data_IF_749710534765
#
_entry.id   IF_749710534765
#
_cell.length_a   1.000
_cell.length_b   1.000
_cell.length_c   1.000
_cell.angle_alpha   90.00
_cell.angle_beta   90.00
_cell.angle_gamma   90.00
#
_symmetry.space_group_name_H-M   'P 1'
#
loop_
_entity.id
_entity.type
_entity.pdbx_description
1 polymer ?
#
# COMPACT_ATOMS: atom_id res chain seq x y z
N UNK A 1 31.13 18.38 26.49
CA UNK A 1 31.35 16.96 26.44
C UNK A 1 30.12 16.32 25.39
N UNK A 2 28.81 16.39 25.82
CA UNK A 2 27.41 15.54 25.24
C UNK A 2 27.53 16.38 23.42
N UNK A 3 27.44 17.66 23.39
CA UNK A 3 27.61 18.21 21.69
C UNK A 3 28.50 17.92 21.17
N UNK A 4 29.74 17.66 21.64
CA UNK A 4 30.91 17.34 20.95
C UNK A 4 30.79 15.79 20.47
N UNK A 5 30.66 14.81 21.44
CA UNK A 5 29.79 13.63 21.43
C UNK A 5 28.72 13.47 20.19
N UNK A 6 27.82 14.45 19.94
CA UNK A 6 26.66 14.30 18.79
C UNK A 6 27.40 14.99 17.23
N UNK A 7 27.88 16.07 17.21
CA UNK A 7 29.30 16.35 16.31
C UNK A 7 29.64 15.44 15.60
N UNK A 8 30.47 14.80 16.78
CA UNK A 8 31.32 13.05 16.00
C UNK A 8 30.34 12.20 15.47
N UNK A 9 29.10 11.77 15.97
CA UNK A 9 28.02 10.90 15.31
C UNK A 9 27.92 11.43 13.90
N UNK A 10 27.34 12.81 13.92
CA UNK A 10 26.88 13.50 12.52
C UNK A 10 28.18 13.47 11.51
N UNK A 11 29.48 13.73 11.92
CA UNK A 11 30.74 13.57 11.16
C UNK A 11 30.66 12.27 10.80
N UNK A 12 30.70 11.12 11.67
CA UNK A 12 30.79 9.47 11.43
C UNK A 12 30.02 9.31 10.28
N UNK A 13 28.55 9.62 10.34
CA UNK A 13 27.58 9.27 9.69
C UNK A 13 27.66 9.97 8.60
N UNK A 14 27.92 11.10 8.18
CA UNK A 14 28.21 11.96 6.44
C UNK A 14 29.31 11.59 5.88
N UNK A 15 30.36 11.42 6.55
CA UNK A 15 31.63 10.42 5.66
C UNK A 15 31.34 9.04 5.47
N UNK A 16 30.92 8.23 6.05
CA UNK A 16 29.74 7.07 5.58
C UNK A 16 28.46 6.94 4.22
N UNK A 17 29.44 7.59 2.97
CA UNK A 17 28.19 7.53 2.06
C UNK A 17 27.75 6.32 1.38
N UNK A 18 28.22 5.15 1.48
CA UNK A 18 27.32 4.23 1.33
C UNK A 18 26.39 3.93 2.30
N UNK A 19 26.32 4.16 3.58
CA UNK A 19 25.54 3.96 4.70
C UNK A 19 24.09 5.20 4.32
N UNK A 20 24.74 6.69 4.01
CA UNK A 20 23.87 7.39 3.86
C UNK A 20 22.95 7.01 2.49
N UNK A 21 23.89 6.90 1.13
CA UNK A 21 22.95 6.26 0.49
C UNK A 21 22.23 5.29 0.31
N UNK A 22 22.25 3.99 0.99
CA UNK A 22 21.24 3.26 1.60
C UNK A 22 20.60 3.99 2.58
N UNK A 23 20.44 4.36 3.05
CA UNK A 23 19.24 5.18 4.36
C UNK A 23 18.40 6.43 3.57
N UNK A 24 18.82 6.92 2.62
CA UNK A 24 18.13 7.68 2.24
C UNK A 24 17.73 7.55 0.15
N UNK A 25 18.65 6.63 -0.44
CA UNK A 25 17.96 6.20 -1.82
C UNK A 25 17.16 5.35 -1.70
N UNK A 26 17.70 4.44 -1.31
CA UNK A 26 16.85 3.02 -0.92
C UNK A 26 15.15 3.19 -0.72
N UNK A 27 15.06 4.36 -0.11
CA UNK A 27 13.52 3.79 0.58
C UNK A 27 13.02 4.73 -0.43
N UNK A 28 13.68 6.28 -1.03
CA UNK A 28 12.74 6.58 -2.37
C UNK A 28 12.45 6.04 -3.39
N UNK A 29 13.60 5.30 -4.05
CA UNK A 29 13.36 4.04 -5.29
C UNK A 29 12.63 3.69 -4.96
N UNK A 30 12.06 2.91 -3.52
CA UNK A 30 11.07 1.79 -3.27
C UNK A 30 9.52 2.26 -3.91
N UNK A 31 9.95 4.05 -3.22
CA UNK A 31 8.69 4.65 -3.08
C UNK A 31 8.18 4.73 -4.91
N UNK A 32 9.06 5.28 -5.39
CA UNK A 32 8.64 5.39 -6.62
C UNK A 32 8.22 3.99 -7.36
N UNK A 33 9.47 2.93 -7.65
CA UNK A 33 8.91 1.73 -7.94
C UNK A 33 7.76 1.20 -7.45
N UNK A 34 7.16 1.14 -6.28
CA UNK A 34 6.29 0.56 -5.37
C UNK A 34 5.27 1.22 -5.86
N UNK A 35 5.09 2.49 -5.82
CA UNK A 35 3.78 3.05 -6.50
C UNK A 35 3.03 3.02 -8.03
N UNK A 36 4.37 2.89 -8.97
CA UNK A 36 4.16 2.59 -9.90
C UNK A 36 3.74 1.62 -10.74
N UNK A 37 4.25 0.12 -9.71
CA UNK A 37 3.77 -1.05 -10.04
C UNK A 37 2.68 -1.36 -9.08
N UNK A 38 2.60 -0.64 -8.09
CA UNK A 38 0.88 -1.32 -7.77
C UNK A 38 -0.14 -0.22 -7.93
N UNK A 39 0.21 0.60 -9.04
CA UNK A 39 -0.87 1.86 -9.06
C UNK A 39 -2.68 1.27 -9.65
N UNK A 40 -2.32 -0.38 -9.97
CA UNK A 40 -3.80 -0.47 -10.92
C UNK A 40 -4.33 -1.52 -10.02
N UNK A 41 -3.42 -1.84 -8.64
CA UNK A 41 -4.21 -2.95 -7.55
C UNK A 41 -4.74 -1.88 -6.77
N UNK A 42 -4.51 -0.61 -6.06
CA UNK A 42 -5.40 0.45 -5.81
C UNK A 42 -5.91 0.85 -6.20
N UNK A 43 -5.66 1.62 -7.38
CA UNK A 43 -6.92 2.38 -8.49
C UNK A 43 -7.30 1.07 -9.53
N UNK A 44 -8.06 0.32 -9.08
CA UNK A 44 -8.67 -0.69 -10.19
C UNK A 44 -9.08 0.49 -11.21
N UNK A 45 -8.43 0.29 -12.68
CA UNK A 45 -8.93 1.60 -13.41
C UNK A 45 -10.98 1.60 -13.62
N UNK A 46 -11.34 2.41 -13.11
CA UNK A 46 -12.35 2.68 -13.90
C UNK A 46 -12.44 3.84 -14.92
N UNK A 47 -10.85 3.72 -15.90
CA UNK A 47 -11.34 4.24 -17.00
C UNK A 47 -11.52 2.97 -17.81
N UNK A 48 -12.57 3.10 -18.84
CA UNK A 48 -13.02 2.13 -19.81
C UNK A 48 -12.09 1.72 -20.41
N UNK A 49 -11.71 0.33 -19.52
CA UNK A 49 -11.02 -1.15 -20.07
C UNK A 49 -10.85 -0.72 -21.76
N UNK A 50 -10.25 -0.85 -22.75
CA UNK A 50 -10.06 -1.10 -24.42
C UNK A 50 -10.76 -2.79 -24.42
N UNK A 51 -11.92 -2.31 -24.89
CA UNK A 51 -12.68 -3.38 -25.41
C UNK A 51 -13.52 -2.90 -26.75
N UNK A 52 -13.79 -4.20 -26.93
CA UNK A 52 -14.59 -4.14 -28.50
C UNK A 52 -15.80 -5.47 -28.36
N UNK A 53 -16.42 -5.46 -29.12
CA UNK A 53 -18.17 -5.83 -29.48
C UNK A 53 -18.15 -6.82 -30.72
N UNK A 54 -18.33 -8.29 -30.75
CA UNK A 54 -18.82 -8.77 -31.88
C UNK A 54 -19.96 -9.47 -31.14
N UNK A 55 -20.88 -8.42 -32.16
CA UNK A 55 -22.41 -9.08 -32.11
C UNK A 55 -22.93 -9.82 -33.20
N UNK A 56 -23.28 -11.53 -32.91
CA UNK A 56 -23.43 -12.17 -34.41
C UNK A 56 -25.11 -12.02 -34.44
N UNK A 57 -25.94 -11.78 -33.54
CA UNK A 57 -27.22 -11.63 -33.43
C UNK A 57 -27.80 -10.09 -33.76
N UNK A 58 -28.69 -9.96 -34.37
CA UNK A 58 -29.41 -8.60 -34.78
C UNK A 58 -30.59 -8.38 -34.20
N UNK A 59 -30.81 -9.39 -33.18
CA UNK A 59 -32.26 -9.17 -32.50
C UNK A 59 -32.53 -8.29 -32.01
N UNK A 60 -33.69 -7.26 -31.26
CA UNK A 60 -33.70 -6.18 -30.31
C UNK A 60 -32.97 -6.47 -29.09
N UNK A 61 -33.24 -7.63 -28.64
CA UNK A 61 -32.33 -8.12 -27.18
C UNK A 61 -31.25 -8.13 -26.78
N UNK A 62 -30.59 -8.26 -28.31
CA UNK A 62 -28.84 -8.27 -28.02
C UNK A 62 -28.53 -6.81 -28.55
N UNK A 63 -29.12 -6.21 -29.37
CA UNK A 63 -28.89 -4.55 -29.50
C UNK A 63 -29.26 -3.70 -28.33
N UNK A 64 -29.95 -4.14 -27.64
CA UNK A 64 -30.21 -3.49 -26.18
C UNK A 64 -28.80 -3.86 -25.26
N UNK A 65 -28.47 -5.06 -24.94
CA UNK A 65 -27.80 -5.80 -24.43
C UNK A 65 -25.89 -5.25 -24.42
N UNK A 66 -26.05 -4.73 -26.12
CA UNK A 66 -25.02 -3.60 -26.25
C UNK A 66 -25.08 -2.69 -25.89
N UNK A 67 -26.04 -1.67 -26.54
CA UNK A 67 -26.50 -0.37 -25.71
C UNK A 67 -26.10 -0.32 -24.39
N UNK A 68 -26.88 -1.10 -23.73
CA UNK A 68 -26.39 -0.96 -21.83
C UNK A 68 -25.03 -1.07 -21.52
N UNK A 69 -24.76 -1.95 -22.06
CA UNK A 69 -23.02 -2.79 -21.50
C UNK A 69 -22.69 -1.04 -22.39
N UNK A 70 -22.41 -0.37 -23.14
CA UNK A 70 -21.83 0.63 -23.19
C UNK A 70 -21.94 2.09 -22.72
N UNK A 71 -23.30 2.14 -22.23
CA UNK A 71 -23.64 2.86 -21.13
C UNK A 71 -22.59 2.89 -20.01
N UNK A 72 -22.86 1.53 -19.33
CA UNK A 72 -21.65 0.92 -18.42
C UNK A 72 -20.52 1.52 -18.51
N UNK A 73 -19.68 0.19 -19.84
CA UNK A 73 -18.62 0.07 -19.52
C UNK A 73 -17.58 1.21 -20.52
N UNK A 74 -18.15 2.00 -20.81
CA UNK A 74 -17.92 3.34 -21.91
C UNK A 74 -17.95 2.84 -22.88
N UNK A 75 -17.27 3.69 -24.77
CA UNK A 75 -17.43 3.44 -25.98
C UNK A 75 -16.43 2.13 -26.60
N UNK A 76 -17.18 1.00 -26.75
CA UNK A 76 -16.33 0.30 -27.71
C UNK A 76 -15.49 0.72 -28.52
N UNK A 77 -14.17 0.15 -28.74
CA UNK A 77 -13.23 -0.07 -29.38
C UNK A 77 -13.68 -0.35 -31.21
N UNK A 78 -13.40 -0.23 -31.77
CA UNK A 78 -13.50 -0.05 -33.56
C UNK A 78 -12.62 -1.60 -33.47
N UNK A 79 -14.08 -2.91 -33.77
CA UNK A 79 -13.10 -4.04 -33.96
C UNK A 79 -12.63 -4.43 -34.65
N UNK A 80 -10.85 -5.06 -34.48
CA UNK A 80 -10.04 -5.13 -35.58
C UNK A 80 -10.24 -6.63 -36.08
N UNK A 81 -9.89 -6.43 -37.36
CA UNK A 81 -9.91 -7.76 -38.27
C UNK A 81 -9.55 -9.25 -37.36
N UNK A 82 -8.14 -9.19 -36.57
CA UNK A 82 -7.61 -9.89 -35.71
C UNK A 82 -7.29 -10.15 -34.39
N UNK A 83 -8.88 -9.27 -33.83
CA UNK A 83 -9.23 -9.32 -32.86
C UNK A 83 -9.02 -10.21 -31.44
N UNK A 84 -8.94 -11.53 -32.08
CA UNK A 84 -8.36 -13.11 -30.87
C UNK A 84 -6.34 -12.63 -30.93
N UNK A 85 -6.03 -12.36 -31.80
CA UNK A 85 -4.42 -11.97 -31.31
C UNK A 85 -4.31 -10.41 -30.42
N UNK A 86 -5.33 -9.58 -30.77
CA UNK A 86 -5.27 -7.92 -30.15
C UNK A 86 -5.52 -8.43 -28.74
N UNK A 87 -6.52 -9.26 -28.25
CA UNK A 87 -6.83 -9.75 -26.80
C UNK A 87 -6.11 -11.02 -25.95
N UNK A 88 -5.19 -11.50 -27.24
CA UNK A 88 -4.07 -12.09 -26.51
C UNK A 88 -2.50 -11.45 -25.85
N UNK A 89 -2.54 -10.74 -26.94
CA UNK A 89 -1.50 -9.43 -26.63
C UNK A 89 -1.90 -8.36 -25.90
N UNK A 90 -3.22 -8.38 -24.89
CA UNK A 90 -3.40 -7.14 -24.02
C UNK A 90 -3.54 -6.43 -24.86
N UNK A 91 -3.70 -5.76 -25.91
CA UNK A 91 -4.41 -4.34 -26.07
C UNK A 91 -5.74 -4.00 -26.17
N UNK A 92 -6.36 -5.26 -26.47
CA UNK A 92 -7.84 -5.08 -25.93
C UNK A 92 -8.07 -5.96 -24.97
N UNK A 93 -8.40 -5.60 -23.62
CA UNK A 93 -8.60 -6.09 -22.38
C UNK A 93 -9.35 -6.99 -22.23
N UNK A 94 -10.35 -6.90 -23.17
CA UNK A 94 -11.98 -7.87 -22.77
C UNK A 94 -12.45 -8.05 -24.00
N UNK A 95 -13.30 -8.57 -24.88
CA UNK A 95 -14.62 -8.93 -25.65
C UNK A 95 -15.71 -8.96 -25.65
N UNK A 96 -16.80 -8.61 -25.45
CA UNK A 96 -17.91 -8.99 -25.48
C UNK A 96 -18.61 -9.52 -27.11
N UNK A 97 -18.72 -11.11 -26.83
CA UNK A 97 -19.32 -11.69 -27.77
C UNK A 97 -20.37 -12.07 -27.81
N UNK A 98 -21.21 -12.05 -28.56
CA UNK A 98 -23.16 -11.96 -28.23
C UNK A 98 -23.09 -12.66 -29.51
N UNK A 99 -23.64 -14.44 -29.30
CA UNK A 99 -23.39 -15.29 -30.33
C UNK A 99 -25.26 -15.07 -31.20
N UNK A 100 -25.44 -15.66 -32.35
CA UNK A 100 -26.19 -16.00 -33.16
C UNK A 100 -27.66 -16.32 -32.85
N UNK A 101 -28.37 -15.74 -32.29
CA UNK A 101 -29.82 -16.62 -31.96
C UNK A 101 -29.47 -16.44 -30.03
N UNK A 102 -28.96 -15.46 -29.73
CA UNK A 102 -28.76 -14.62 -28.01
C UNK A 102 -30.27 -14.51 -27.76
N UNK A 103 -30.29 -13.71 -28.97
CA UNK A 103 -32.47 -13.10 -28.88
C UNK A 103 -32.95 -14.14 -28.54
N UNK A 104 -33.39 -15.09 -29.56
CA UNK A 104 -34.24 -16.07 -29.49
C UNK A 104 -34.37 -16.76 -28.06
N UNK A 105 -33.04 -16.88 -27.49
CA UNK A 105 -32.86 -17.92 -25.98
C UNK A 105 -33.63 -16.91 -25.31
N UNK A 106 -33.13 -15.45 -24.97
CA UNK A 106 -33.96 -14.35 -24.20
C UNK A 106 -35.08 -14.31 -24.05
N UNK A 107 -35.62 -14.16 -25.42
CA UNK A 107 -37.64 -14.21 -25.22
C UNK A 107 -38.02 -15.33 -25.53
N UNK A 108 -37.17 -16.35 -25.23
CA UNK A 108 -38.36 -17.63 -25.15
C UNK A 108 -37.64 -18.37 -23.47
N UNK A 109 -38.46 -19.14 -23.05
CA UNK A 109 -38.40 -19.46 -21.63
C UNK A 109 -38.52 -21.04 -22.05
N UNK A 110 -39.12 -21.09 -22.83
CA UNK A 110 -38.76 -23.08 -23.72
C UNK A 110 -37.61 -23.49 -24.55
N UNK A 111 -37.25 -22.83 -24.58
CA UNK A 111 -36.25 -22.60 -25.41
C UNK A 111 -34.30 -23.41 -25.05
N UNK A 112 -33.87 -24.24 -25.29
CA UNK A 112 -32.57 -24.74 -24.73
C UNK A 112 -31.74 -24.54 -25.34
N UNK A 113 -31.53 -23.60 -26.19
CA UNK A 113 -30.65 -23.25 -26.78
C UNK A 113 -29.39 -22.90 -26.42
N UNK A 114 -28.17 -23.25 -26.85
CA UNK A 114 -26.72 -22.40 -26.32
C UNK A 114 -26.21 -21.53 -26.63
N UNK A 115 -26.84 -20.80 -27.32
CA UNK A 115 -26.56 -19.17 -27.70
C UNK A 115 -26.36 -18.11 -26.63
N UNK A 116 -24.95 -18.08 -25.96
CA UNK A 116 -25.05 -16.92 -24.96
C UNK A 116 -23.98 -15.35 -25.12
N UNK A 117 -24.51 -14.73 -24.41
CA UNK A 117 -22.77 -13.80 -24.27
C UNK A 117 -22.03 -14.20 -23.28
N UNK A 118 -21.42 -14.24 -23.82
CA UNK A 118 -19.45 -14.26 -23.41
C UNK A 118 -18.93 -13.38 -23.19
N UNK A 119 -17.99 -13.14 -21.91
CA UNK A 119 -17.17 -12.26 -21.79
C UNK A 119 -15.68 -12.92 -21.86
N UNK A 120 -14.48 -12.44 -23.17
CA UNK A 120 -13.73 -13.12 -23.45
C UNK A 120 -12.58 -12.01 -22.82
N UNK A 121 -11.59 -12.66 -21.50
CA UNK A 121 -10.95 -11.77 -21.37
C UNK A 121 -9.19 -12.04 -21.47
N UNK A 122 -8.62 -11.01 -21.50
CA UNK A 122 -6.85 -11.15 -21.66
C UNK A 122 -6.15 -12.11 -20.17
N UNK A 123 -5.32 -13.04 -20.84
CA UNK A 123 -4.84 -13.69 -19.93
C UNK A 123 -4.37 -13.39 -18.16
N UNK A 124 -3.99 -12.22 -18.65
CA UNK A 124 -3.38 -10.96 -17.65
C UNK A 124 -4.16 -10.16 -17.00
N UNK A 125 -5.75 -10.26 -17.60
CA UNK A 125 -6.94 -9.35 -16.71
C UNK A 125 -7.09 -9.80 -15.01
N UNK A 126 -7.08 -8.77 -14.22
CA UNK A 126 -6.80 -8.68 -12.83
C UNK A 126 -8.45 -9.64 -12.52
N UNK A 127 -8.71 -10.93 -11.56
CA UNK A 127 -9.60 -11.79 -11.60
C UNK A 127 -10.70 -10.86 -11.14
N UNK A 128 -10.41 -9.87 -10.11
CA UNK A 128 -11.78 -9.11 -9.41
C UNK A 128 -12.12 -8.07 -10.38
N UNK A 129 -11.72 -7.73 -11.69
CA UNK A 129 -11.66 -7.08 -12.47
C UNK A 129 -12.80 -7.52 -13.46
N UNK A 130 -12.61 -8.83 -13.92
CA UNK A 130 -13.06 -9.84 -14.16
C UNK A 130 -14.43 -10.20 -14.18
N UNK A 131 -14.32 -10.69 -12.53
CA UNK A 131 -15.75 -10.89 -12.09
C UNK A 131 -16.71 -10.07 -11.63
N UNK A 132 -16.10 -8.68 -11.34
CA UNK A 132 -16.92 -7.88 -11.64
C UNK A 132 -17.51 -7.29 -12.42
N UNK A 133 -17.09 -7.78 -14.02
CA UNK A 133 -17.15 -6.93 -15.12
C UNK A 133 -18.47 -8.29 -15.47
N UNK A 134 -18.44 -9.49 -15.07
CA UNK A 134 -19.09 -10.88 -15.04
C UNK A 134 -20.28 -10.00 -14.75
N UNK A 135 -19.77 -10.30 -13.36
CA UNK A 135 -21.63 -9.99 -12.62
C UNK A 135 -22.50 -8.44 -13.27
N UNK A 136 -21.45 -7.67 -13.75
CA UNK A 136 -22.66 -6.71 -14.42
C UNK A 136 -23.05 -6.67 -15.58
N UNK A 137 -23.04 -8.01 -16.49
CA UNK A 137 -22.98 -8.78 -17.54
C UNK A 137 -24.23 -9.12 -17.25
N UNK A 138 -24.18 -10.12 -16.38
CA UNK A 138 -25.05 -10.99 -15.60
C UNK A 138 -26.55 -10.35 -15.61
N UNK A 139 -26.21 -9.22 -14.55
CA UNK A 139 -27.38 -8.56 -14.10
C UNK A 139 -28.23 -7.51 -15.42
N UNK A 140 -27.51 -7.00 -15.96
CA UNK A 140 -27.99 -6.69 -17.70
C UNK A 140 -28.79 -7.73 -18.12
N UNK A 141 -28.30 -8.89 -18.48
CA UNK A 141 -28.75 -10.15 -19.15
C UNK A 141 -30.27 -10.44 -18.51
N UNK A 142 -30.07 -10.33 -16.49
CA UNK A 142 -31.23 -10.66 -16.41
C UNK A 142 -32.41 -9.24 -16.00
N UNK A 143 -32.11 -8.20 -16.13
CA UNK A 143 -33.14 -7.25 -16.13
C UNK A 143 -33.59 -7.21 -17.51
N UNK A 144 -32.96 -7.74 -18.64
CA UNK A 144 -33.57 -7.96 -19.98
C UNK A 144 -34.37 -8.74 -19.95
N UNK A 145 -34.17 -10.32 -19.44
CA UNK A 145 -35.16 -11.39 -19.19
C UNK A 145 -36.19 -11.04 -18.39
N UNK A 146 -36.07 -10.52 -17.61
CA UNK A 146 -37.36 -9.79 -16.69
C UNK A 146 -38.66 -8.69 -18.10
N UNK A 147 -37.91 -7.78 -18.08
CA UNK A 147 -38.68 -6.85 -19.09
C UNK A 147 -39.47 -7.68 -20.31
N UNK A 148 -38.26 -8.67 -20.92
CA UNK A 148 -39.36 -9.62 -22.20
C UNK A 148 -40.03 -10.45 -21.35
N UNK A 149 -39.91 -10.84 -20.44
CA UNK A 149 -41.22 -11.70 -19.45
C UNK A 149 -42.13 -10.80 -18.92
N UNK A 150 -41.69 -9.55 -18.68
CA UNK A 150 -42.92 -8.23 -18.54
C UNK A 150 -44.05 -8.27 -19.39
N UNK A 151 -43.12 -7.97 -20.90
CA UNK A 151 -43.74 -7.55 -21.95
C UNK A 151 -44.77 -8.23 -22.47
N UNK A 152 -44.83 -9.52 -22.16
CA UNK A 152 -45.86 -11.17 -22.27
C UNK A 152 -46.95 -10.95 -21.59
N UNK A 153 -46.72 -10.58 -20.32
CA UNK A 153 -48.13 -10.75 -19.74
C UNK A 153 -49.13 -9.84 -19.82
N UNK A 154 -50.88 -10.65 -19.97
CA UNK A 154 -51.78 -10.34 -20.44
C UNK A 154 -52.02 -8.72 -19.59
N UNK A 155 -52.31 -7.50 -20.67
CA UNK A 155 -52.49 -6.40 -19.99
C UNK A 155 -53.06 -6.11 -19.24
N UNK A 156 -54.13 -7.09 -18.51
CA UNK A 156 -54.73 -7.40 -16.97
C UNK A 156 -53.72 -7.06 -15.79
N UNK A 157 -52.93 -7.75 -16.18
CA UNK A 157 -51.76 -7.37 -14.69
C UNK A 157 -50.93 -6.29 -15.23
N UNK A 158 -51.43 -5.19 -14.09
CA UNK A 158 -51.01 -3.98 -14.05
C UNK A 158 -49.56 -4.30 -13.83
N UNK A 159 -48.72 -5.03 -13.78
CA UNK A 159 -47.16 -4.98 -13.37
C UNK A 159 -46.20 -4.10 -13.83
N UNK A 160 -46.15 -3.42 -13.46
CA UNK A 160 -44.91 -2.12 -13.29
C UNK A 160 -43.97 -2.83 -13.61
N UNK A 161 -42.93 -3.20 -15.19
CA UNK A 161 -41.85 -3.44 -14.92
C UNK A 161 -40.65 -2.56 -14.58
N UNK A 162 -40.95 -1.44 -14.11
CA UNK A 162 -40.19 -0.39 -13.68
C UNK A 162 -40.25 -0.88 -11.87
N UNK A 163 -41.54 -1.80 -11.27
CA UNK A 163 -41.03 -1.94 -9.82
C UNK A 163 -40.93 -3.76 -9.70
N UNK A 164 -40.58 -4.24 -10.91
CA UNK A 164 -39.32 -5.56 -10.71
C UNK A 164 -38.25 -5.10 -11.28
N UNK A 165 -37.96 -3.73 -11.93
CA UNK A 165 -36.52 -3.57 -12.38
C UNK A 165 -36.14 -2.57 -11.60
N UNK A 166 -36.93 -1.81 -10.55
CA UNK A 166 -36.48 -0.86 -9.39
C UNK A 166 -35.43 -1.54 -8.42
N UNK A 167 -35.13 -0.51 -8.25
CA UNK A 167 -33.65 -1.01 -7.13
C UNK A 167 -33.79 -1.81 -5.93
N UNK A 168 -33.56 -2.69 -6.32
CA UNK A 168 -33.77 -3.86 -5.87
C UNK A 168 -33.31 -3.66 -4.11
N UNK A 169 -34.37 -3.68 -2.88
CA UNK A 169 -33.77 -3.03 -2.05
C UNK A 169 -32.74 -3.72 -1.14
N UNK A 170 -31.59 -3.41 -1.98
CA UNK A 170 -30.44 -4.22 -1.36
C UNK A 170 -29.27 -3.13 -1.56
N UNK A 171 -29.16 -1.96 -0.65
CA UNK A 171 -28.43 -1.17 -0.28
C UNK A 171 -27.06 -2.16 -0.15
N UNK A 172 -26.31 -1.93 -0.22
CA UNK A 172 -24.96 -2.90 -0.01
C UNK A 172 -24.18 -1.88 0.38
N UNK A 173 -24.71 -1.40 1.52
CA UNK A 173 -23.49 0.10 1.68
C UNK A 173 -22.03 -0.85 2.23
N UNK A 174 -21.03 -0.78 1.67
CA UNK A 174 -19.62 -0.40 2.44
C UNK A 174 -19.54 -0.18 3.95
N UNK A 175 -19.45 -0.05 4.86
CA UNK A 175 -19.14 0.22 5.69
C UNK A 175 -17.81 0.63 5.69
N UNK A 176 -17.50 2.20 4.82
CA UNK A 176 -16.31 2.45 4.32
C UNK A 176 -15.59 2.81 5.77
N UNK A 177 -14.61 2.21 6.33
CA UNK A 177 -13.23 2.53 7.12
C UNK A 177 -12.93 3.40 5.98
N UNK A 178 -13.21 4.88 5.83
CA UNK A 178 -12.23 5.91 4.77
C UNK A 178 -12.40 5.73 3.31
N UNK A 179 -11.97 6.56 2.72
CA UNK A 179 -11.23 6.45 1.24
C UNK A 179 -10.03 5.01 1.03
N UNK A 180 -10.45 4.53 0.16
CA UNK A 180 -8.98 3.51 -0.34
C UNK A 180 -7.76 4.39 -1.05
N UNK A 181 -6.97 3.85 0.15
CA UNK A 181 -5.38 5.13 -0.07
C UNK A 181 -5.37 4.54 -1.67
N UNK A 182 -4.82 5.80 -2.78
CA UNK A 182 -3.72 5.28 -3.63
C UNK A 182 -2.38 4.62 -3.61
N UNK A 183 -2.49 4.12 -4.90
CA UNK A 183 -0.86 3.25 -4.44
C UNK A 183 0.12 4.49 -4.02
N UNK A 184 0.46 5.40 -4.02
CA UNK A 184 1.31 6.47 -3.28
C UNK A 184 0.95 6.61 -1.69
N UNK A 185 -0.70 6.91 -1.55
CA UNK A 185 -0.88 6.91 -0.16
C UNK A 185 -0.66 5.96 0.86
N UNK A 186 -0.65 4.69 0.49
CA UNK A 186 0.04 3.52 1.01
C UNK A 186 1.46 3.38 1.02
N UNK A 187 2.01 3.83 -0.14
CA UNK A 187 3.58 3.30 -0.35
C UNK A 187 4.30 4.51 0.87
N UNK A 188 4.35 5.66 0.36
CA UNK A 188 4.67 6.97 1.18
C UNK A 188 4.82 6.54 2.19
N UNK A 189 3.80 6.72 2.90
CA UNK A 189 4.19 5.93 5.04
C UNK A 189 4.52 4.76 4.91
N UNK A 190 4.40 3.85 4.07
CA UNK A 190 4.73 2.63 4.21
C UNK A 190 6.05 2.16 4.37
N UNK A 191 7.24 3.19 3.10
CA UNK A 191 8.68 2.78 3.12
C UNK A 191 9.25 3.93 3.56
N UNK A 192 8.33 5.24 4.22
CA UNK A 192 8.72 5.95 5.19
C UNK A 192 9.10 5.36 6.64
N UNK A 193 8.42 4.54 6.81
CA UNK A 193 8.54 3.50 8.64
C UNK A 193 9.91 2.84 7.78
N UNK A 194 9.42 2.31 7.03
CA UNK A 194 10.70 1.36 6.44
C UNK A 194 12.33 2.07 6.75
N UNK A 195 12.16 2.94 6.14
CA UNK A 195 13.33 3.90 5.98
C UNK A 195 13.93 4.10 7.00
N UNK A 196 13.02 4.93 8.03
CA UNK A 196 13.59 5.21 9.60
C UNK A 196 14.25 4.21 9.86
N UNK A 197 13.75 3.11 10.09
CA UNK A 197 13.55 1.84 10.77
C UNK A 197 15.43 0.87 10.03
N UNK A 198 15.69 1.30 8.92
CA UNK A 198 16.97 0.96 8.53
C UNK A 198 18.17 1.98 9.21
N UNK A 199 17.84 2.70 10.16
CA UNK A 199 19.10 3.26 10.95
C UNK A 199 19.64 2.49 11.73
N UNK A 200 18.91 1.20 11.89
CA UNK A 200 19.49 -0.21 12.64
C UNK A 200 21.05 -0.85 12.15
N UNK A 201 20.93 -0.79 10.58
CA UNK A 201 21.78 -1.10 10.25
C UNK A 201 23.29 0.13 10.35
N UNK A 202 22.95 1.36 10.10
CA UNK A 202 23.77 2.44 10.51
C UNK A 202 24.36 2.31 11.89
N UNK A 203 23.92 2.62 12.59
CA UNK A 203 23.82 2.58 13.61
C UNK A 203 25.01 1.15 14.90
N UNK A 204 24.01 0.08 14.43
CA UNK A 204 25.03 -1.39 14.87
C UNK A 204 26.89 -1.28 13.71
N UNK A 205 26.78 -0.76 12.94
CA UNK A 205 27.92 -1.04 11.90
C UNK A 205 28.88 0.38 12.57
N UNK A 206 28.68 1.21 12.89
CA UNK A 206 29.28 2.40 13.51
C UNK A 206 29.87 2.21 14.98
N UNK A 207 28.97 1.43 15.66
CA UNK A 207 29.11 0.88 17.06
C UNK A 207 30.21 0.44 17.08
N UNK A 208 29.78 -1.26 15.90
CA UNK A 208 30.98 -1.76 16.11
C UNK A 208 32.48 -1.26 15.96
N UNK A 209 32.55 -0.42 14.64
CA UNK A 209 33.91 0.39 14.35
C UNK A 209 34.59 0.90 15.37
N UNK A 210 33.27 1.56 16.28
CA UNK A 210 34.39 2.29 17.78
C UNK A 210 34.34 1.54 18.80
N UNK A 211 33.90 -0.07 18.75
CA UNK A 211 34.17 -0.56 19.49
C UNK A 211 35.72 -1.47 19.37
N UNK A 212 36.13 -1.22 17.77
CA UNK A 212 37.14 -2.16 17.09
C UNK A 212 38.35 -1.11 17.44
N UNK A 213 38.03 0.12 16.90
CA UNK A 213 39.07 0.97 17.21
C UNK A 213 39.48 1.17 18.48
N UNK A 214 38.90 1.26 19.63
CA UNK A 214 38.85 1.24 21.04
C UNK A 214 38.57 3.02 21.27
N UNK A 215 37.75 3.88 20.09
CA UNK A 215 37.31 4.51 20.80
C UNK A 215 36.30 4.76 22.10
N UNK A 216 35.48 3.95 21.95
CA UNK A 216 34.86 3.82 22.87
C UNK A 216 35.13 3.93 24.91
N UNK A 217 36.60 2.94 24.51
CA UNK A 217 37.44 2.96 25.63
C UNK A 217 38.14 4.52 26.30
N UNK A 218 38.71 5.23 25.28
CA UNK A 218 38.78 6.54 25.73
C UNK A 218 38.33 7.38 25.64
N UNK A 219 36.78 7.31 25.67
CA UNK A 219 35.84 7.91 26.01
C UNK A 219 35.45 8.22 27.44
N UNK A 220 35.75 6.59 27.58
CA UNK A 220 34.97 6.63 29.04
C UNK A 220 36.47 6.76 30.09
N UNK A 221 37.84 6.90 29.83
CA UNK A 221 38.94 7.13 30.27
C UNK A 221 38.90 8.79 30.78
N UNK A 222 38.11 9.70 29.22
CA UNK A 222 37.83 10.98 29.18
C UNK A 222 36.62 11.10 30.53
N UNK A 223 35.96 10.38 30.63
CA UNK A 223 35.09 10.69 31.69
C UNK A 223 33.59 10.39 30.90
N UNK A 224 33.53 10.10 30.03
CA UNK A 224 32.28 9.98 29.39
C UNK A 224 31.32 8.86 30.09
N UNK A 225 29.82 9.16 30.93
CA UNK A 225 28.98 8.55 31.18
C UNK A 225 28.42 7.08 30.37
N UNK A 226 28.39 6.09 30.58
CA UNK A 226 27.57 5.12 29.79
C UNK A 226 25.76 6.19 29.17
N UNK A 227 25.06 6.45 29.79
CA UNK A 227 23.83 7.41 29.62
C UNK A 227 24.41 8.33 27.90
N UNK A 228 25.43 9.13 28.48
CA UNK A 228 26.06 10.14 27.59
C UNK A 228 26.48 9.64 26.16
N UNK A 229 27.09 8.60 26.61
CA UNK A 229 27.11 7.79 25.12
C UNK A 229 25.75 7.21 24.28
N UNK A 230 25.07 6.88 25.16
CA UNK A 230 23.21 6.42 24.11
C UNK A 230 23.19 8.10 23.99
N UNK A 231 23.02 8.52 24.69
CA UNK A 231 21.90 9.68 24.23
C UNK A 231 22.83 10.79 22.74
N UNK A 232 23.63 10.22 22.94
CA UNK A 232 24.82 11.15 21.75
C UNK A 232 24.73 11.05 20.68
N UNK A 233 24.62 9.46 20.72
CA UNK A 233 23.59 8.72 19.60
C UNK A 233 22.07 9.12 19.06
N UNK A 234 21.23 9.42 20.28
CA UNK A 234 19.67 9.05 19.93
C UNK A 234 19.23 10.53 19.00
N UNK A 235 20.23 11.62 19.70
CA UNK A 235 19.36 13.36 19.03
C UNK A 235 19.76 13.32 17.82
N UNK A 236 21.13 13.00 16.85
CA UNK A 236 21.37 12.76 16.00
C UNK A 236 20.67 12.19 15.07
N UNK A 237 20.75 10.63 15.30
CA UNK A 237 19.93 10.00 14.47
C UNK A 237 18.57 10.52 14.49
N UNK A 238 18.01 11.07 15.17
CA UNK A 238 16.43 11.61 15.31
C UNK A 238 16.40 12.72 14.51
N UNK A 239 17.04 13.36 14.03
CA UNK A 239 17.45 14.69 13.38
C UNK A 239 17.57 14.14 11.49
N UNK A 240 18.34 12.81 11.48
CA UNK A 240 18.75 12.41 10.30
C UNK A 240 17.49 11.65 9.53
N UNK A 241 16.80 10.84 10.80
CA UNK A 241 15.57 10.32 10.39
C UNK A 241 14.39 11.28 10.35
N UNK A 242 14.36 13.05 10.77
CA UNK A 242 13.45 13.47 10.01
C UNK A 242 13.85 14.49 9.09
N UNK A 243 15.13 14.34 8.48
CA UNK A 243 15.73 14.81 7.43
C UNK A 243 15.06 13.57 6.25
N UNK A 244 15.24 12.34 6.47
CA UNK A 244 14.69 11.41 6.16
C UNK A 244 12.91 11.41 5.37
N UNK A 245 12.50 11.84 6.53
CA UNK A 245 10.94 12.01 6.60
C UNK A 245 10.60 12.99 5.57
N UNK A 246 11.31 13.88 5.65
CA UNK A 246 11.15 15.41 5.10
C UNK A 246 10.70 15.18 3.29
N UNK A 247 11.86 14.43 3.22
CA UNK A 247 12.64 14.01 1.66
C UNK A 247 11.79 13.10 0.81
N UNK A 248 11.54 12.06 2.31
CA UNK A 248 10.27 11.09 1.59
C UNK A 248 8.96 11.21 0.84
N UNK A 249 8.58 12.61 2.11
CA UNK A 249 7.22 13.36 1.67
C UNK A 249 7.41 14.47 0.79
N UNK A 250 8.32 14.71 0.20
CA UNK A 250 8.31 15.54 -0.79
C UNK A 250 8.58 14.70 -1.75
N UNK A 251 9.17 13.67 -2.12
CA UNK A 251 8.99 12.79 -3.00
C UNK A 251 7.78 12.30 -3.28
N UNK A 252 6.95 11.73 -2.11
CA UNK A 252 5.80 11.83 -2.47
C UNK A 252 4.49 12.77 -2.94
N UNK A 253 4.99 14.15 -2.54
CA UNK A 253 4.06 15.53 -3.00
C UNK A 253 4.72 15.82 -4.36
N UNK A 254 5.64 16.10 -4.66
CA UNK A 254 6.27 16.57 -5.71
C UNK A 254 6.95 15.80 -6.87
N UNK A 255 7.60 14.77 -6.55
CA UNK A 255 8.16 13.90 -7.62
C UNK A 255 7.23 12.89 -8.09
N UNK A 256 6.19 12.59 -7.42
CA UNK A 256 5.18 11.24 -8.25
C UNK A 256 4.45 12.02 -8.61
N UNK A 257 3.79 13.31 -8.72
CA UNK A 257 3.10 13.77 -9.78
C UNK A 257 3.85 13.78 -11.36
N UNK A 258 5.23 14.65 -11.19
CA UNK A 258 5.82 15.13 -11.99
C UNK A 258 6.23 13.96 -13.12
N UNK A 259 6.29 12.66 -12.61
CA UNK A 259 6.79 11.68 -13.00
C UNK A 259 5.45 10.66 -13.58
N UNK A 260 4.44 11.45 -13.26
CA UNK A 260 3.09 10.79 -13.97
C UNK A 260 2.32 9.61 -13.30
N UNK A 261 2.48 9.84 -11.60
CA UNK A 261 1.83 9.55 -10.36
C UNK A 261 0.83 9.87 -10.18
N UNK A 262 -0.07 9.11 -8.82
CA UNK A 262 -0.44 10.35 -8.35
C UNK A 262 0.25 11.00 -7.02
N UNK A 263 -0.42 11.99 -6.74
CA UNK A 263 0.48 12.72 -5.84
C UNK A 263 -0.39 12.53 -4.40
N UNK A 264 0.82 12.67 -3.17
CA UNK A 264 0.41 13.14 -1.98
C UNK A 264 0.04 13.83 -1.75
N UNK A 265 -1.36 14.17 -1.11
CA UNK A 265 -1.86 15.44 -0.62
C UNK A 265 -1.58 15.59 0.66
N UNK A 266 -1.28 16.46 0.97
CA UNK A 266 -1.26 17.04 2.56
C UNK A 266 -2.22 17.94 3.24
N UNK A 267 -3.32 17.99 2.23
CA UNK A 267 -4.27 18.73 2.38
C UNK A 267 -5.42 18.20 3.72
N UNK A 268 -5.53 19.18 4.84
CA UNK A 268 -6.28 18.31 6.01
C UNK A 268 -5.52 17.40 7.30
N UNK A 269 -3.71 17.84 6.78
CA UNK A 269 -3.37 17.30 7.52
C UNK A 269 -2.98 17.60 9.10
N UNK A 270 -2.85 17.14 10.35
CA UNK A 270 -2.86 17.30 11.66
C UNK A 270 -1.03 17.81 11.55
N UNK A 271 -0.22 18.74 11.01
CA UNK A 271 1.00 18.58 11.48
C UNK A 271 1.63 18.28 12.82
N UNK A 272 0.49 18.23 13.79
CA UNK A 272 1.59 18.37 15.53
C UNK A 272 1.54 16.29 15.27
N UNK A 273 -0.04 15.79 14.91
CA UNK A 273 -0.18 14.92 14.72
C UNK A 273 0.87 13.95 13.80
N UNK A 274 1.25 14.67 12.99
CA UNK A 274 2.22 13.79 12.01
C UNK A 274 3.89 14.07 12.70
N UNK A 275 4.04 14.94 12.92
CA UNK A 275 5.37 15.12 14.24
C UNK A 275 5.55 14.33 15.29
N UNK A 276 4.71 14.29 15.98
CA UNK A 276 4.19 13.28 16.96
C UNK A 276 4.59 11.87 16.65
N UNK A 277 3.79 11.39 15.42
CA UNK A 277 4.08 9.90 14.96
C UNK A 277 5.46 9.99 14.43
N UNK A 278 6.25 10.78 13.24
CA UNK A 278 7.49 11.13 13.06
C UNK A 278 8.61 10.68 13.91
N UNK A 279 8.32 11.30 15.09
CA UNK A 279 9.36 11.32 16.74
C UNK A 279 9.47 10.07 16.94
N UNK A 280 7.73 9.54 17.15
CA UNK A 280 7.77 8.33 18.00
C UNK A 280 8.35 6.59 17.54
N UNK A 281 7.74 6.87 16.23
CA UNK A 281 8.66 6.05 15.01
C UNK A 281 10.54 6.03 14.93
N UNK A 282 11.06 7.19 14.71
CA UNK A 282 12.01 7.42 15.01
C UNK A 282 13.01 7.08 16.09
N UNK A 283 12.23 7.43 17.32
CA UNK A 283 12.75 6.84 18.72
C UNK A 283 12.16 5.48 18.90
N UNK A 284 11.54 4.61 18.36
CA UNK A 284 11.37 3.27 18.24
C UNK A 284 12.72 2.36 17.34
N UNK A 285 12.95 3.23 16.18
CA UNK A 285 13.43 2.53 15.65
C UNK A 285 15.45 3.32 16.14
N UNK A 286 15.38 3.71 16.69
CA UNK A 286 17.31 4.39 17.38
C UNK A 286 17.44 3.87 18.23
N UNK A 287 16.31 3.26 18.89
CA UNK A 287 16.18 2.52 20.54
C UNK A 287 16.71 0.97 20.23
N UNK A 288 15.39 0.72 19.13
CA UNK A 288 16.08 -0.89 18.27
C UNK A 288 17.47 -1.44 17.89
N UNK A 289 17.84 0.37 17.38
CA UNK A 289 18.98 -0.14 16.92
C UNK A 289 20.32 -0.05 18.07
N UNK A 290 20.00 0.99 18.85
CA UNK A 290 20.98 0.28 19.69
C UNK A 290 20.83 -1.05 20.34
N UNK A 291 19.99 -1.02 20.84
CA UNK A 291 19.67 -2.41 21.44
C UNK A 291 20.43 -3.84 20.31
N UNK A 292 20.16 -3.45 19.17
CA UNK A 292 20.85 -4.38 18.08
C UNK A 292 22.43 -4.13 18.13
N UNK A 293 22.78 -2.74 18.17
CA UNK A 293 24.66 -2.23 18.01
C UNK A 293 25.03 -3.16 19.19
N UNK A 294 24.57 -3.03 20.57
CA UNK A 294 25.05 -3.76 22.07
C UNK A 294 24.91 -5.27 21.85
N UNK A 295 24.20 -5.98 21.04
CA UNK A 295 24.18 -7.35 20.64
C UNK A 295 25.39 -7.74 19.31
N UNK A 296 25.58 -7.35 18.55
CA UNK A 296 26.89 -7.79 17.93
C UNK A 296 27.68 -7.38 17.97
N UNK A 297 28.89 -8.40 17.73
CA UNK A 297 30.40 -8.26 17.84
C UNK A 297 30.87 -8.05 16.74
N UNK A 298 30.82 -8.12 15.57
CA UNK A 298 31.84 -8.27 14.10
C UNK A 298 30.96 -7.21 13.31
N UNK A 299 31.54 -6.96 12.66
CA UNK A 299 30.75 -5.70 11.35
C UNK A 299 30.55 -7.02 10.49
N UNK A 300 30.63 -8.36 10.29
CA UNK A 300 29.62 -9.02 9.46
C UNK A 300 28.81 -9.25 9.97
N UNK A 301 28.74 -9.49 11.81
CA UNK A 301 26.98 -9.60 12.08
C UNK A 301 26.02 -8.05 11.89
N UNK A 302 26.52 -6.97 12.12
CA UNK A 302 26.09 -5.95 11.82
C UNK A 302 25.71 -5.68 10.91
N UNK A 303 26.32 -6.08 9.51
CA UNK A 303 26.31 -5.68 8.09
C UNK A 303 24.73 -7.02 7.51
N UNK A 304 24.84 -7.64 8.59
CA UNK A 304 23.57 -8.83 8.25
C UNK A 304 22.34 -8.89 9.11
N UNK A 305 22.51 -8.79 10.63
CA UNK A 305 21.38 -8.93 11.18
C UNK A 305 20.58 -7.83 11.29
N UNK A 306 20.98 -6.42 11.21
CA UNK A 306 20.41 -5.37 11.22
C UNK A 306 19.12 -4.94 9.93
N UNK A 307 19.69 -5.39 8.55
CA UNK A 307 18.91 -5.33 7.27
C UNK A 307 17.96 -6.36 7.10
N UNK A 308 18.10 -7.71 7.67
CA UNK A 308 17.66 -8.94 7.91
C UNK A 308 16.68 -8.45 9.22
N UNK A 309 16.64 -8.24 9.81
CA UNK A 309 15.56 -7.95 10.97
C UNK A 309 14.23 -6.66 10.47
N UNK A 310 15.21 -5.17 9.80
CA UNK A 310 14.32 -4.53 9.10
C UNK A 310 13.53 -5.36 8.24
N UNK A 311 14.19 -6.25 7.28
CA UNK A 311 13.05 -6.68 6.32
C UNK A 311 12.04 -7.65 6.86
N UNK A 312 12.33 -8.45 8.06
CA UNK A 312 11.38 -9.42 8.52
C UNK A 312 10.13 -8.45 9.31
N UNK A 313 10.40 -7.51 9.82
CA UNK A 313 9.73 -6.66 10.68
C UNK A 313 8.92 -5.60 9.68
N UNK A 314 9.44 -5.25 8.27
CA UNK A 314 8.83 -4.48 6.67
C UNK A 314 7.52 -5.98 6.81
N UNK A 315 8.27 -7.15 5.99
CA UNK A 315 7.50 -7.93 5.72
C UNK A 315 6.07 -8.45 6.64
N UNK A 316 6.39 -8.62 8.22
CA UNK A 316 5.58 -8.80 8.94
C UNK A 316 4.86 -7.47 9.34
N UNK A 317 4.98 -6.19 9.31
CA UNK A 317 4.21 -5.25 9.34
C UNK A 317 3.34 -4.25 9.05
N UNK A 318 3.27 -5.18 7.39
CA UNK A 318 1.88 -4.70 6.73
C UNK A 318 2.67 -3.89 5.70
N UNK A 319 4.18 -3.23 5.70
CA UNK A 319 5.13 -2.45 4.84
C UNK A 319 5.10 -3.21 3.68
N UNK A 320 5.34 -3.95 3.32
CA UNK A 320 5.93 -4.92 1.66
C UNK A 320 4.36 -5.21 1.31
N UNK A 321 3.58 -5.78 2.55
CA UNK A 321 3.02 -6.44 1.84
C UNK A 321 1.92 -5.93 2.62
N UNK A 322 0.54 -4.91 1.60
CA UNK A 322 -0.57 -4.27 2.65
C UNK A 322 -1.77 -5.72 3.20
N UNK A 323 -1.94 -5.10 4.67
CA UNK A 323 -2.49 -5.81 5.76
C UNK A 323 -4.03 -6.69 5.60
N UNK A 324 -4.52 -6.15 4.46
CA UNK A 324 -5.64 -6.52 3.51
C UNK A 324 -5.62 -7.68 2.61
N UNK A 325 -4.35 -7.93 2.37
CA UNK A 325 -4.35 -9.15 1.46
C UNK A 325 -3.39 -10.05 2.36
N UNK A 326 -3.08 -10.10 3.34
CA UNK A 326 -2.54 -10.87 3.85
C UNK A 326 -3.37 -11.60 4.63
N UNK A 327 -3.27 -13.09 5.19
CA UNK A 327 -4.14 -14.21 5.88
C UNK A 327 -4.27 -13.52 7.07
N UNK A 328 -5.32 -14.03 7.73
CA UNK A 328 -5.70 -13.52 9.15
C UNK A 328 -4.70 -13.56 10.33
N UNK A 329 -4.08 -14.88 10.18
CA UNK A 329 -2.92 -14.94 10.98
C UNK A 329 -1.75 -14.00 11.21
N UNK A 330 -1.31 -14.01 9.64
CA UNK A 330 0.07 -12.72 9.71
C UNK A 330 -0.37 -11.44 9.96
N UNK A 331 -2.26 -11.04 9.98
CA UNK A 331 -2.66 -9.99 10.14
C UNK A 331 -2.67 -9.56 11.98
N UNK A 332 -3.29 -10.84 12.89
CA UNK A 332 -2.86 -11.11 14.14
C UNK A 332 -1.26 -10.87 14.27
N UNK A 333 -0.52 -11.12 13.90
CA UNK A 333 1.82 -11.33 14.15
C UNK A 333 1.38 -9.60 13.74
N UNK A 334 0.89 -9.44 12.82
CA UNK A 334 1.50 -7.37 12.26
C UNK A 334 0.56 -6.75 13.21
N UNK A 335 -0.11 -6.61 14.30
CA UNK A 335 -0.61 -6.28 14.80
C UNK A 335 0.33 -5.72 16.30
N UNK A 336 1.26 -6.69 16.31
CA UNK A 336 2.40 -6.49 17.10
C UNK A 336 3.93 -6.10 16.60
N UNK A 337 3.55 -5.94 16.00
CA UNK A 337 5.07 -5.25 14.87
C UNK A 337 5.15 -3.37 15.50
N UNK A 338 6.14 -3.16 15.57
CA UNK A 338 6.09 -1.64 15.59
C UNK A 338 6.39 -0.86 14.20
N UNK A 339 6.62 -1.64 13.39
CA UNK A 339 6.38 -0.94 11.94
C UNK A 339 5.06 -0.93 11.76
N UNK A 340 4.07 -2.03 11.85
CA UNK A 340 2.79 -1.94 12.11
C UNK A 340 2.34 -0.30 12.78
N UNK A 341 2.84 -0.42 14.00
CA UNK A 341 2.06 0.54 14.78
C UNK A 341 2.35 1.84 13.99
N UNK A 342 3.62 2.08 13.30
CA UNK A 342 3.72 3.03 13.02
C UNK A 342 3.48 3.47 11.23
N UNK A 343 2.95 2.50 10.65
CA UNK A 343 1.99 2.60 9.58
C UNK A 343 1.16 2.81 9.76
N UNK A 344 -0.07 2.42 10.61
CA UNK A 344 -0.97 2.58 10.91
C UNK A 344 -1.30 3.94 11.65
N UNK A 345 -0.67 4.64 12.61
CA UNK A 345 -0.30 5.91 12.98
C UNK A 345 0.20 7.07 11.87
N UNK A 346 0.73 6.99 10.63
CA UNK A 346 0.86 7.85 9.93
C UNK A 346 -0.02 7.95 8.49
N UNK A 347 -0.83 6.20 8.34
CA UNK A 347 -2.09 6.34 7.49
C UNK A 347 -3.08 6.82 7.99
N UNK A 348 -3.26 7.33 9.17
CA UNK A 348 -4.43 7.70 10.56
C UNK A 348 -4.39 9.39 9.92
N UNK A 349 -2.97 9.68 9.93
CA UNK A 349 -2.69 10.95 9.88
C UNK A 349 -2.68 11.86 8.67
N UNK A 350 -2.17 10.84 7.62
CA UNK A 350 -2.03 11.25 6.12
C UNK A 350 -3.36 10.99 5.39
N UNK A 351 -4.29 10.26 5.46
CA UNK A 351 -5.29 9.62 4.81
C UNK A 351 -6.55 9.78 5.54
N UNK A 352 -6.76 9.94 6.89
CA UNK A 352 -7.90 10.05 7.84
C UNK A 352 -7.81 11.55 8.20
N UNK A 353 -7.26 12.14 8.06
CA UNK A 353 -6.76 13.46 8.92
C UNK A 353 -6.72 13.67 10.23
N UNK A 354 -6.55 12.34 11.08
CA UNK A 354 -6.64 11.93 12.52
C UNK A 354 -5.76 13.26 13.26
N UNK A 355 -5.96 13.52 14.41
CA UNK A 355 -5.48 14.82 15.03
C UNK A 355 -4.55 13.74 16.13
N UNK A 356 -4.15 14.37 17.15
CA UNK A 356 -3.74 13.77 17.47
C UNK A 356 -3.98 12.81 18.93
N UNK A 357 -5.28 12.85 19.24
CA UNK A 357 -5.80 12.18 20.24
C UNK A 357 -6.01 11.06 19.20
N UNK A 358 -5.88 10.76 18.26
CA UNK A 358 -6.46 9.61 17.41
C UNK A 358 -5.23 8.50 17.56
N UNK A 359 -4.02 9.47 17.13
CA UNK A 359 -2.88 8.94 17.14
C UNK A 359 -2.38 8.32 18.13
N UNK A 360 -3.00 8.64 19.51
CA UNK A 360 -1.66 8.72 20.44
C UNK A 360 -1.33 7.06 21.37
N UNK A 361 -2.52 5.79 20.89
CA UNK A 361 -2.76 4.79 21.10
C UNK A 361 -1.38 4.37 20.63
N UNK A 362 -1.02 4.42 18.98
CA UNK A 362 0.07 4.27 18.37
C UNK A 362 1.46 4.47 18.53
N UNK A 363 0.97 5.82 18.96
CA UNK A 363 2.59 6.82 19.48
C UNK A 363 3.38 6.13 21.02
N UNK A 364 2.04 5.47 22.16
CA UNK A 364 1.77 5.24 23.12
C UNK A 364 2.92 3.75 22.92
N UNK A 365 2.39 3.06 22.02
CA UNK A 365 2.89 1.45 21.81
C UNK A 365 4.25 1.49 21.00
N UNK A 366 4.57 2.90 20.09
CA UNK A 366 5.76 3.01 19.98
C UNK A 366 7.35 3.49 21.18
N UNK A 367 6.07 4.38 21.82
CA UNK A 367 7.15 4.90 23.44
C UNK A 367 7.74 3.79 23.75
N UNK A 368 6.45 2.68 24.43
CA UNK A 368 6.64 1.65 25.01
C UNK A 368 7.68 0.84 24.44
N UNK A 369 7.75 0.41 23.38
CA UNK A 369 8.50 -0.19 22.22
C UNK A 369 9.69 0.53 22.75
N UNK A 370 10.06 1.85 22.29
CA UNK A 370 11.18 2.32 23.03
C UNK A 370 11.70 2.25 24.13
N UNK A 371 11.29 2.19 25.08
CA UNK A 371 11.40 2.24 26.39
C UNK A 371 12.09 1.01 26.85
N UNK A 372 11.80 -0.44 26.10
CA UNK A 372 12.03 -1.68 26.44
C UNK A 372 13.50 -1.46 25.53
N UNK A 373 13.51 -1.23 24.38
CA UNK A 373 14.71 -1.09 23.53
C UNK A 373 15.49 -0.41 24.49
N UNK A 374 15.48 0.31 24.80
CA UNK A 374 16.83 1.37 25.63
C UNK A 374 16.40 0.56 26.64
N UNK A 375 16.42 0.02 27.55
CA UNK A 375 16.43 -0.77 29.37
C UNK A 375 17.18 -1.69 28.63
N UNK A 376 17.00 -2.61 27.91
CA UNK A 376 17.82 -3.77 27.30
C UNK A 376 19.38 -3.00 26.76
N UNK A 377 19.37 -2.49 25.53
CA UNK A 377 20.55 -1.54 24.70
C UNK A 377 21.51 -0.76 26.47
N UNK A 378 20.92 -0.12 27.38
CA UNK A 378 21.51 0.05 28.62
C UNK A 378 21.90 -1.22 29.69
N UNK A 379 21.41 -1.66 29.75
CA UNK A 379 21.75 -3.39 30.27
C UNK A 379 22.52 -3.75 29.96
N UNK A 380 22.99 -4.51 28.33
CA UNK A 380 24.00 -5.13 27.61
C UNK A 380 24.94 -4.27 27.44
N UNK A 381 25.11 -2.59 27.13
CA UNK A 381 25.96 -1.46 27.32
C UNK A 381 26.54 -1.31 28.20
N UNK A 382 26.67 -1.85 29.50
CA UNK A 382 26.95 -1.96 31.13
C UNK A 382 27.33 -3.36 31.31
N UNK A 383 27.28 -4.33 30.46
CA UNK A 383 27.51 -5.79 30.93
C UNK A 383 28.72 -6.09 30.22
N UNK A 384 29.30 -4.89 28.86
CA UNK A 384 29.84 -5.30 27.78
C UNK A 384 30.87 -4.21 27.54
N UNK A 385 31.01 -3.73 28.57
CA UNK A 385 31.60 -2.31 28.52
C UNK A 385 32.31 -2.01 29.54
#
# INVERSE_FOLDING_TARGET
MLLALMKKELLALSRDIHGMGALFIMPMVFIIVMSMALKDVYTPATKSLAYAVVNQDQGKTATQLVERWAKEAGAAQPLPEKWQDEVRSGRLKYVLLVEAGFSKVMDDLGSQGEAKARLLAEPGLDNSVFETRRMRLLAIAAQLRVEALVARLPRKLNVNASALTGDAPVAAERMAQGPRPTAVQQNVPAWLVFGMFFVVASIAGLFVEERACGALARLRSLGARPWQLIVSKICPYLAVNGVQAALMLAVGVWLMPWIGGEGLSLQGVHWGALLLMLLAISLAAVSLALAVACLVSTHAQAATLGPILNVLMAALGGVMVPLFVMPPVMQKIAAYSPMNWGLEGLLNVLLRSGDVASVLPQAGRLAGFAMLMLVIAFGLFRRRV
#
